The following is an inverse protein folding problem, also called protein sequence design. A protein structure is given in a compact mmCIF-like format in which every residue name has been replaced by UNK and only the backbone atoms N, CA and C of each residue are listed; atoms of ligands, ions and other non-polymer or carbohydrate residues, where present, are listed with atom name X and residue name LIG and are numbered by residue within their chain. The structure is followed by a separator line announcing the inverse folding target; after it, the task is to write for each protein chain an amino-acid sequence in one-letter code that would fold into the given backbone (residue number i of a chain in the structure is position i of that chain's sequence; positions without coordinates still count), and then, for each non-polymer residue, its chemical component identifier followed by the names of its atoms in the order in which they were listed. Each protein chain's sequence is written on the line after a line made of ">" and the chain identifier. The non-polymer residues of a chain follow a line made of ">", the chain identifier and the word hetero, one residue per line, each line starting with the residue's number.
data_IF_600360421392
#
_entry.id   IF_600360421392
#
_cell.length_a   1.000
_cell.length_b   1.000
_cell.length_c   1.000
_cell.angle_alpha   90.00
_cell.angle_beta   90.00
_cell.angle_gamma   90.00
#
_symmetry.space_group_name_H-M   'P 1'
#
loop_
_entity.id
_entity.type
_entity.pdbx_description
1 polymer ?
#
# COMPACT_ATOMS: atom_id res chain seq x y z
N UNK A 1 3.34 25.50 2.28
CA UNK A 1 2.39 24.87 2.43
C UNK A 1 2.33 24.51 3.43
N UNK A 2 3.31 23.65 4.40
CA UNK A 2 3.06 22.77 5.51
C UNK A 2 2.60 23.99 6.54
N UNK A 3 3.07 24.99 6.92
CA UNK A 3 2.51 25.71 8.20
C UNK A 3 1.13 26.40 8.25
N UNK A 4 0.68 26.36 6.57
CA UNK A 4 -0.58 26.88 6.29
C UNK A 4 -1.64 25.49 6.35
N UNK A 5 -1.04 23.98 6.22
CA UNK A 5 -2.09 23.05 6.30
C UNK A 5 -2.41 22.49 7.40
N UNK A 6 -1.07 22.21 8.49
CA UNK A 6 -1.01 21.88 9.91
C UNK A 6 -0.82 22.50 10.88
N UNK A 7 -0.47 24.20 10.85
CA UNK A 7 -0.71 25.30 11.71
C UNK A 7 0.41 25.13 12.57
N UNK A 8 1.63 24.30 11.94
CA UNK A 8 2.87 24.15 12.55
C UNK A 8 3.77 24.12 11.98
N UNK A 9 5.21 24.44 12.57
CA UNK A 9 6.07 24.16 12.10
C UNK A 9 7.06 22.73 11.92
N UNK A 10 6.23 22.17 12.81
CA UNK A 10 6.72 20.51 13.11
C UNK A 10 6.10 19.44 12.07
N UNK A 11 7.85 18.91 11.53
CA UNK A 11 7.73 17.68 11.21
C UNK A 11 7.20 16.72 11.28
N UNK A 12 6.75 16.56 12.35
CA UNK A 12 6.51 15.15 12.89
C UNK A 12 5.14 14.61 13.07
N UNK A 13 4.41 15.85 12.24
CA UNK A 13 2.75 14.98 11.44
C UNK A 13 2.86 13.76 10.88
N UNK A 14 1.45 12.96 11.78
CA UNK A 14 1.61 11.78 11.08
C UNK A 14 -0.10 11.34 10.18
N UNK A 15 -0.02 10.44 9.65
CA UNK A 15 -1.35 10.55 9.11
C UNK A 15 -2.76 9.90 10.01
N UNK A 16 -2.74 9.96 11.19
CA UNK A 16 -3.25 9.69 12.40
C UNK A 16 -3.61 11.15 12.48
N UNK A 17 -2.74 11.73 12.49
CA UNK A 17 -2.75 13.36 13.18
C UNK A 17 -3.93 14.02 11.94
N UNK A 18 -3.54 13.68 10.77
CA UNK A 18 -4.66 14.10 9.51
C UNK A 18 -6.02 13.81 9.35
N UNK A 19 -5.95 12.77 9.87
CA UNK A 19 -7.30 11.60 9.38
C UNK A 19 -8.12 12.58 11.00
N UNK A 20 -7.65 12.45 12.03
CA UNK A 20 -8.60 13.19 13.27
C UNK A 20 -8.63 14.72 12.94
N UNK A 21 -7.48 15.40 11.68
CA UNK A 21 -8.30 16.84 11.35
C UNK A 21 -9.13 16.66 10.20
N UNK A 22 -9.59 15.74 9.70
CA UNK A 22 -10.16 15.86 8.41
C UNK A 22 -11.75 15.03 9.49
N UNK A 23 -11.57 14.21 10.73
CA UNK A 23 -13.25 14.27 11.37
C UNK A 23 -13.45 15.71 12.03
N UNK A 24 -12.49 16.92 11.94
CA UNK A 24 -13.48 17.83 12.92
C UNK A 24 -14.53 18.54 11.67
N UNK A 25 -15.54 18.99 12.38
CA UNK A 25 -16.89 19.91 11.43
C UNK A 25 -16.13 21.18 10.98
N UNK A 26 -15.46 21.80 12.03
CA UNK A 26 -14.60 23.20 11.28
C UNK A 26 -14.04 23.09 10.92
N UNK A 27 -13.39 21.96 10.70
CA UNK A 27 -12.04 21.93 9.72
C UNK A 27 -12.23 22.83 7.91
N UNK A 28 -11.26 24.32 8.18
CA UNK A 28 -11.82 24.58 6.93
C UNK A 28 -11.84 23.97 5.65
N UNK A 29 -12.75 24.81 4.57
CA UNK A 29 -12.76 23.81 3.16
C UNK A 29 -11.72 23.40 2.36
N UNK A 30 -11.17 24.53 2.58
CA UNK A 30 -9.68 24.66 1.53
C UNK A 30 -8.74 24.07 2.00
N UNK A 31 -8.63 23.28 3.26
CA UNK A 31 -7.82 22.07 3.91
C UNK A 31 -7.71 20.62 3.56
N UNK A 32 -9.59 20.41 3.38
CA UNK A 32 -9.95 19.11 3.56
C UNK A 32 -9.50 18.38 2.06
N UNK A 33 -9.39 19.08 0.51
CA UNK A 33 -9.07 18.20 -0.47
C UNK A 33 -7.81 17.87 0.09
N UNK A 34 -6.49 18.87 0.11
CA UNK A 34 -5.22 18.64 0.00
C UNK A 34 -5.00 16.99 1.82
N UNK A 35 -5.12 17.86 2.71
CA UNK A 35 -5.39 16.76 3.82
C UNK A 35 -5.63 15.03 3.44
N UNK A 36 -6.83 15.32 2.64
CA UNK A 36 -7.29 13.34 2.18
C UNK A 36 -6.41 13.12 1.02
N UNK A 37 -5.64 13.85 0.24
CA UNK A 37 -4.57 13.21 -0.75
C UNK A 37 -3.41 13.02 -0.20
N UNK A 38 -3.24 13.88 0.96
CA UNK A 38 -1.73 13.23 1.85
C UNK A 38 -2.03 12.25 2.33
N UNK A 39 -3.18 12.02 3.25
CA UNK A 39 -3.50 10.81 3.99
C UNK A 39 -3.73 9.64 2.75
N UNK A 40 -3.67 9.65 1.69
CA UNK A 40 -4.03 8.86 0.41
C UNK A 40 -2.95 8.44 0.32
N UNK A 41 -1.72 9.39 -0.22
CA UNK A 41 -0.61 9.12 -0.33
C UNK A 41 0.30 8.48 0.27
N UNK A 42 0.59 9.15 1.62
CA UNK A 42 1.18 8.56 2.91
C UNK A 42 1.02 7.40 3.49
N UNK A 43 -0.71 7.86 3.89
CA UNK A 43 -1.23 6.46 4.44
C UNK A 43 -1.70 4.94 3.26
N UNK A 44 -1.79 5.35 2.21
CA UNK A 44 -2.31 3.68 1.37
C UNK A 44 -1.30 3.71 0.10
N UNK A 45 -0.99 4.98 -0.44
CA UNK A 45 -0.11 4.31 -1.73
C UNK A 45 1.53 4.23 -1.39
N UNK A 46 2.10 5.35 -0.38
CA UNK A 46 3.61 5.12 -0.25
C UNK A 46 3.77 4.79 0.64
N UNK A 47 2.89 4.41 1.48
CA UNK A 47 2.53 4.04 2.76
C UNK A 47 4.28 2.87 3.16
N UNK A 48 5.36 4.09 3.75
CA UNK A 48 6.90 3.40 3.53
C UNK A 48 7.10 3.17 5.26
N UNK A 49 6.69 3.84 6.17
CA UNK A 49 7.17 4.29 7.97
C UNK A 49 5.80 3.31 8.32
N UNK A 50 6.70 2.86 10.05
CA UNK A 50 5.84 2.07 10.52
C UNK A 50 5.13 3.53 11.45
N UNK A 51 5.70 4.53 11.75
CA UNK A 51 5.47 5.86 12.47
C UNK A 51 4.01 6.69 11.33
N UNK A 52 3.65 6.12 10.12
CA UNK A 52 3.23 6.79 9.28
C UNK A 52 3.35 8.29 9.11
N UNK A 53 4.66 8.68 8.70
CA UNK A 53 4.77 10.34 9.03
C UNK A 53 4.33 10.61 7.22
N UNK A 54 3.99 12.37 7.42
CA UNK A 54 3.76 13.00 6.61
C UNK A 54 4.97 13.26 5.49
N UNK A 55 5.17 12.70 4.40
CA UNK A 55 6.10 13.36 3.58
C UNK A 55 6.13 14.98 3.35
N UNK A 56 7.10 15.44 3.55
CA UNK A 56 7.30 17.37 3.45
C UNK A 56 7.36 17.54 1.89
N UNK A 57 8.11 17.18 1.45
CA UNK A 57 7.60 17.23 -0.52
C UNK A 57 6.53 16.73 -0.99
N UNK A 58 5.51 15.93 -0.55
CA UNK A 58 4.85 15.34 -1.17
C UNK A 58 3.81 16.86 -0.82
N UNK A 59 3.49 17.63 0.67
CA UNK A 59 3.12 18.50 1.17
C UNK A 59 3.36 19.73 0.30
N UNK A 60 4.37 19.90 -0.50
CA UNK A 60 5.13 21.00 -0.80
C UNK A 60 4.06 20.95 -2.18
N UNK A 61 4.27 19.56 -2.90
CA UNK A 61 3.64 19.28 -4.08
C UNK A 61 2.06 19.87 -4.11
N UNK A 62 1.22 19.84 -2.84
CA UNK A 62 -0.38 20.49 -2.96
C UNK A 62 -0.36 21.76 -2.71
N UNK A 63 0.84 22.74 -2.88
CA UNK A 63 0.60 24.32 -3.80
C UNK A 63 0.13 24.22 -5.36
N UNK A 64 0.37 23.00 -5.59
CA UNK A 64 -0.57 22.45 -7.26
C UNK A 64 -1.33 21.51 -6.98
N UNK A 65 -2.64 21.62 -6.65
CA UNK A 65 -3.03 20.35 -6.97
C UNK A 65 -3.76 19.67 -8.00
N UNK A 66 -3.28 20.50 -9.26
CA UNK A 66 -3.78 19.71 -10.37
C UNK A 66 -1.73 19.00 -10.55
N UNK A 67 -0.93 19.46 -10.60
CA UNK A 67 0.60 18.83 -10.65
C UNK A 67 0.45 17.73 -9.93
N UNK A 68 -0.35 17.76 -8.41
CA UNK A 68 -0.23 16.70 -7.64
C UNK A 68 -0.68 15.17 -8.21
N UNK A 69 -2.18 16.01 -8.37
CA UNK A 69 -2.93 14.46 -9.56
C UNK A 69 -2.02 13.80 -10.30
N UNK A 70 -1.49 15.19 -11.05
CA UNK A 70 -1.15 14.23 -12.09
C UNK A 70 0.27 13.31 -11.97
N UNK A 71 1.00 13.51 -10.63
CA UNK A 71 2.07 13.21 -10.47
C UNK A 71 2.05 11.53 -10.54
N UNK A 72 2.98 10.81 -11.15
CA UNK A 72 2.85 9.12 -11.15
C UNK A 72 2.99 8.55 -10.05
N UNK A 73 1.95 8.84 -8.66
CA UNK A 73 2.22 8.15 -8.07
C UNK A 73 2.14 6.82 -7.81
N UNK A 74 1.93 5.83 -9.21
CA UNK A 74 1.65 4.37 -8.95
C UNK A 74 3.10 4.61 -8.98
N UNK A 75 4.25 4.42 -10.15
CA UNK A 75 5.39 4.46 -10.19
C UNK A 75 5.77 4.72 -8.47
N UNK A 76 5.77 6.10 -8.21
CA UNK A 76 6.86 6.65 -6.46
C UNK A 76 5.93 5.17 -5.90
N UNK A 77 5.28 4.56 -5.77
CA UNK A 77 4.46 3.58 -4.70
C UNK A 77 5.06 2.40 -5.04
N UNK A 78 5.31 2.11 -6.56
CA UNK A 78 5.82 1.12 -6.73
C UNK A 78 7.37 0.61 -5.94
N UNK A 79 8.21 1.93 -6.49
CA UNK A 79 9.26 2.00 -6.35
C UNK A 79 9.38 2.24 -4.96
N UNK A 80 8.80 2.77 -4.16
CA UNK A 80 8.44 2.40 -2.57
C UNK A 80 8.88 1.15 -2.05
N UNK A 81 7.52 0.56 -2.59
CA UNK A 81 7.50 -0.76 -2.44
C UNK A 81 8.64 -1.84 -2.79
N UNK A 82 9.15 -1.79 -4.21
CA UNK A 82 10.50 -2.22 -4.30
C UNK A 82 12.12 -2.07 -3.23
N UNK A 83 11.82 -0.76 -2.70
CA UNK A 83 12.58 -0.46 -2.06
C UNK A 83 12.85 -1.31 -0.47
N UNK A 84 11.35 -1.86 0.10
CA UNK A 84 11.42 -2.81 1.15
C UNK A 84 11.67 -4.05 0.71
N UNK A 85 11.55 -4.78 -0.22
CA UNK A 85 12.08 -6.13 -1.05
C UNK A 85 13.10 -6.40 -0.94
N UNK A 86 14.12 -4.91 -1.08
CA UNK A 86 15.20 -5.36 -1.17
C UNK A 86 16.03 -4.50 -0.12
N UNK A 87 17.35 -5.00 0.54
CA UNK A 87 18.32 -4.48 1.42
C UNK A 87 18.37 -2.92 0.87
N UNK A 88 19.21 -1.99 2.02
CA UNK A 88 19.54 -0.64 1.75
C UNK A 88 20.89 -1.09 0.60
N UNK A 89 20.99 0.04 -0.67
CA UNK A 89 21.94 -0.80 -1.34
C UNK A 89 23.43 0.37 -0.18
N UNK A 90 24.42 -0.06 -0.52
CA UNK A 90 25.21 0.02 0.26
C UNK A 90 26.36 0.93 0.04
N UNK A 91 26.44 2.30 0.23
CA UNK A 91 27.54 3.11 -0.09
C UNK A 91 29.09 2.52 -0.73
N UNK A 92 29.31 1.68 0.00
CA UNK A 92 30.87 1.09 0.06
C UNK A 92 30.81 0.18 -0.46
N UNK A 93 31.60 -0.16 -1.64
CA UNK A 93 31.74 -1.13 -3.16
C UNK A 93 32.12 -2.23 -2.30
N UNK A 94 32.74 -2.40 -1.24
CA UNK A 94 33.29 -3.62 -0.36
C UNK A 94 32.50 -4.61 0.35
N UNK A 95 30.98 -3.91 0.65
CA UNK A 95 30.00 -4.78 1.26
C UNK A 95 29.03 -5.30 -0.27
N UNK A 96 29.04 -4.68 -1.05
CA UNK A 96 28.30 -5.62 -2.04
C UNK A 96 28.31 -6.89 -1.80
N UNK A 97 29.09 -7.76 -1.60
CA UNK A 97 28.77 -9.17 -1.50
C UNK A 97 27.71 -9.62 -0.49
N UNK A 98 27.87 -8.60 0.55
CA UNK A 98 27.06 -9.22 1.48
C UNK A 98 25.55 -8.05 1.40
N UNK A 99 25.56 -7.41 0.71
CA UNK A 99 24.43 -7.01 0.04
C UNK A 99 23.53 -7.65 -0.77
N UNK A 100 24.48 -8.44 -1.66
CA UNK A 100 23.75 -9.22 -2.56
C UNK A 100 23.49 -10.47 -1.93
N UNK A 101 24.06 -10.93 -1.14
CA UNK A 101 23.51 -12.42 -0.12
C UNK A 101 22.43 -12.13 0.40
N UNK A 102 22.22 -10.90 1.18
CA UNK A 102 21.05 -10.52 2.00
C UNK A 102 19.71 -10.37 0.89
N UNK A 103 20.24 -9.66 -0.23
CA UNK A 103 19.26 -9.23 -1.35
C UNK A 103 18.78 -10.90 -1.51
N UNK A 104 19.10 -12.09 -2.05
CA UNK A 104 18.56 -13.32 -2.42
C UNK A 104 18.30 -13.67 -1.34
N UNK A 105 18.55 -13.89 -0.12
CA UNK A 105 17.96 -14.02 1.04
C UNK A 105 16.04 -13.54 1.27
N UNK A 106 16.24 -12.68 0.96
CA UNK A 106 14.91 -11.91 0.97
C UNK A 106 14.17 -12.43 0.11
N UNK A 107 14.69 -12.31 -1.30
CA UNK A 107 13.84 -12.35 -2.67
C UNK A 107 13.39 -14.11 -2.59
N UNK A 108 13.86 -14.90 -1.93
CA UNK A 108 13.67 -16.47 -1.43
C UNK A 108 12.26 -16.53 -0.61
N UNK A 109 12.52 -15.48 0.09
CA UNK A 109 11.14 -15.80 1.14
C UNK A 109 9.79 -15.94 0.09
N UNK A 110 9.14 -16.94 0.57
CA UNK A 110 7.46 -17.26 -0.26
C UNK A 110 6.56 -16.15 0.46
N UNK A 111 6.83 -15.51 1.45
CA UNK A 111 5.68 -14.29 1.82
C UNK A 111 6.68 -13.63 1.84
N UNK A 112 6.02 -11.76 2.12
CA UNK A 112 6.28 -10.57 2.53
C UNK A 112 5.51 -9.75 2.68
N UNK A 113 5.22 -9.51 4.18
CA UNK A 113 4.15 -8.56 4.79
C UNK A 113 4.58 -7.05 4.27
N UNK A 114 3.89 -6.44 3.22
CA UNK A 114 3.96 -5.17 2.73
C UNK A 114 2.42 -4.53 2.96
N UNK A 115 2.70 -2.78 2.91
CA UNK A 115 1.88 -2.03 3.20
C UNK A 115 1.80 -1.32 1.87
N UNK A 116 0.47 -0.46 2.02
CA UNK A 116 0.67 1.14 1.04
C UNK A 116 0.18 0.18 -0.23
N UNK A 117 1.23 0.21 -1.49
CA UNK A 117 0.60 -0.07 -3.01
C UNK A 117 0.19 -1.80 -3.76
N UNK A 118 0.47 -2.62 -2.48
CA UNK A 118 0.04 -3.78 -2.86
C UNK A 118 -1.43 -3.60 -2.22
N UNK A 119 -2.15 -2.88 -0.99
CA UNK A 119 -2.99 -2.89 -0.79
C UNK A 119 -3.90 -2.38 -1.37
N UNK A 120 -3.51 -1.35 -2.27
CA UNK A 120 -4.13 0.06 -3.17
C UNK A 120 -4.57 -0.99 -4.45
N UNK A 121 -3.46 -2.18 -4.71
CA UNK A 121 -3.68 -2.51 -5.86
C UNK A 121 -4.70 -4.11 -5.53
N UNK A 122 -4.76 -4.69 -4.47
CA UNK A 122 -5.80 -5.37 -4.10
C UNK A 122 -7.51 -4.82 -3.96
N UNK A 123 -7.32 -3.46 -3.40
CA UNK A 123 -8.64 -3.09 -3.40
C UNK A 123 -9.03 -2.52 -4.75
N UNK A 124 -8.54 -2.61 -5.40
CA UNK A 124 -8.58 -2.49 -6.91
C UNK A 124 -8.84 -3.28 -7.69
N UNK A 125 -8.36 -4.71 -7.04
CA UNK A 125 -8.23 -5.82 -7.89
C UNK A 125 -10.00 -6.53 -7.55
N UNK A 126 -9.94 -6.17 -5.87
CA UNK A 126 -12.11 -6.03 -5.49
C UNK A 126 -12.71 -5.27 -6.39
N UNK A 127 -12.81 -4.16 -6.79
CA UNK A 127 -13.34 -3.15 -7.45
C UNK A 127 -13.64 -3.82 -9.21
N UNK A 128 -12.71 -4.33 -9.39
CA UNK A 128 -12.40 -4.44 -11.12
C UNK A 128 -12.82 -5.79 -11.46
N UNK A 129 -12.64 -6.78 -10.12
CA UNK A 129 -13.06 -8.39 -10.81
C UNK A 129 -14.06 -8.22 -9.29
N UNK A 130 -15.06 -8.23 -9.39
CA UNK A 130 -16.34 -8.81 -8.57
C UNK A 130 -16.18 -10.14 -8.32
N UNK A 131 -16.29 -11.14 -9.34
CA UNK A 131 -16.03 -12.75 -8.68
C UNK A 131 -14.86 -13.25 -8.14
N UNK A 132 -13.87 -12.03 -8.00
CA UNK A 132 -12.61 -12.19 -6.71
C UNK A 132 -13.43 -11.63 -5.31
N UNK A 133 -14.11 -10.34 -5.29
CA UNK A 133 -14.73 -10.05 -4.27
C UNK A 133 -15.82 -11.14 -3.48
N UNK A 134 -16.03 -12.02 -4.07
CA UNK A 134 -17.49 -13.04 -3.57
C UNK A 134 -16.49 -13.76 -3.03
N UNK A 135 -15.11 -14.48 -3.15
CA UNK A 135 -14.53 -15.16 -2.73
C UNK A 135 -13.79 -14.53 -1.18
N UNK A 136 -13.68 -13.46 -1.03
CA UNK A 136 -13.80 -12.94 0.55
C UNK A 136 -14.87 -14.03 1.58
N UNK A 137 -14.37 -13.56 3.08
CA UNK A 137 -15.59 -13.92 3.83
C UNK A 137 -16.11 -13.03 3.91
N UNK A 138 -17.60 -13.09 4.34
CA UNK A 138 -18.77 -11.84 4.37
C UNK A 138 -18.49 -10.76 3.20
N UNK A 139 -18.57 -10.59 2.07
CA UNK A 139 -17.75 -10.24 0.95
C UNK A 139 -19.00 -8.57 0.80
N UNK A 140 -20.18 -8.93 1.47
CA UNK A 140 -21.41 -7.71 1.40
C UNK A 140 -20.66 -6.76 2.65
N UNK A 141 -20.36 -7.39 3.85
CA UNK A 141 -19.58 -6.89 5.20
C UNK A 141 -18.90 -5.20 4.97
N UNK A 142 -19.82 -3.58 5.38
CA UNK A 142 -19.42 -3.10 5.12
C UNK A 142 -19.52 -1.97 6.37
N UNK A 143 -18.80 -3.10 7.74
CA UNK A 143 -19.06 -2.66 9.17
C UNK A 143 -17.39 -2.31 9.33
N UNK A 144 -17.33 -0.61 9.52
CA UNK A 144 -15.91 -0.42 9.49
C UNK A 144 -15.34 -0.41 10.34
N UNK A 145 -14.26 -0.47 10.93
CA UNK A 145 -13.27 -0.83 11.84
C UNK A 145 -14.03 -0.28 13.25
N UNK A 146 -14.29 1.47 12.70
CA UNK A 146 -14.57 1.89 14.42
C UNK A 146 -16.04 1.06 14.73
N UNK A 147 -16.87 0.42 13.75
CA UNK A 147 -18.12 -0.12 14.78
C UNK A 147 -17.88 -1.82 14.96
N UNK A 148 -17.11 -2.08 14.58
CA UNK A 148 -16.32 -3.64 15.03
C UNK A 148 -14.68 -3.89 15.02
N UNK A 149 -14.48 -3.09 16.25
CA UNK A 149 -12.98 -3.20 16.42
C UNK A 149 -12.05 -4.59 16.79
N UNK A 150 -13.25 -5.48 17.22
CA UNK A 150 -12.53 -6.58 17.42
C UNK A 150 -12.61 -7.66 16.03
N UNK A 151 -12.89 -6.90 14.78
CA UNK A 151 -12.70 -7.61 13.95
C UNK A 151 -11.44 -7.89 12.82
N UNK A 152 -10.24 -7.27 13.56
CA UNK A 152 -8.78 -6.89 13.66
C UNK A 152 -8.09 -7.85 14.38
N UNK A 153 -8.78 -8.70 15.17
CA UNK A 153 -8.14 -9.34 16.48
C UNK A 153 -7.78 -11.17 15.87
N UNK A 154 -7.90 -10.87 14.28
CA UNK A 154 -7.62 -12.92 13.76
C UNK A 154 -7.15 -11.90 12.79
N UNK A 155 -6.07 -12.62 11.77
CA UNK A 155 -5.36 -13.07 10.71
C UNK A 155 -5.93 -13.63 10.03
N UNK A 156 -7.27 -13.54 9.75
CA UNK A 156 -7.98 -14.10 8.47
C UNK A 156 -6.86 -14.05 7.05
N UNK A 157 -6.98 -15.43 6.52
CA UNK A 157 -6.59 -15.42 4.87
C UNK A 157 -7.70 -14.80 4.23
N UNK A 158 -8.01 -13.96 3.95
CA UNK A 158 -9.09 -12.85 2.61
C UNK A 158 -9.34 -14.15 1.74
N UNK A 159 -8.27 -14.66 0.84
CA UNK A 159 -8.15 -14.83 -0.57
C UNK A 159 -6.74 -15.97 -0.26
N UNK A 160 -7.41 -17.36 -0.49
CA UNK A 160 -6.76 -18.49 -1.19
C UNK A 160 -6.34 -18.75 -2.32
N UNK A 161 -5.02 -19.00 -2.99
CA UNK A 161 -4.28 -19.28 -3.88
C UNK A 161 -5.50 -19.92 -5.01
N UNK A 162 -6.11 -20.92 -4.83
CA UNK A 162 -7.30 -21.94 -5.54
C UNK A 162 -8.26 -20.82 -5.87
N UNK A 163 -8.60 -19.83 -5.04
CA UNK A 163 -9.91 -18.95 -5.42
C UNK A 163 -9.63 -18.46 -5.95
N UNK A 164 -8.29 -17.50 -6.56
CA UNK A 164 -8.04 -16.83 -7.60
C UNK A 164 -7.78 -17.41 -8.96
N UNK A 165 -6.80 -18.52 -8.70
CA UNK A 165 -6.63 -19.61 -9.69
C UNK A 165 -8.63 -19.53 -10.35
N UNK A 166 -9.17 -20.06 -9.78
CA UNK A 166 -10.34 -20.29 -10.42
C UNK A 166 -11.14 -19.02 -11.14
N UNK A 167 -10.88 -17.73 -10.21
CA UNK A 167 -11.72 -16.12 -10.97
C UNK A 167 -10.53 -16.32 -12.13
N UNK A 168 -9.53 -16.58 -12.49
CA UNK A 168 -8.56 -16.13 -13.59
C UNK A 168 -9.03 -17.19 -14.84
N UNK A 169 -9.68 -18.28 -14.43
CA UNK A 169 -10.27 -19.04 -15.27
C UNK A 169 -11.31 -18.50 -15.90
N UNK A 170 -12.75 -17.73 -15.30
CA UNK A 170 -13.44 -17.09 -16.08
C UNK A 170 -13.28 -16.27 -17.28
N UNK A 171 -14.45 -16.57 -18.12
CA UNK A 171 -14.23 -15.97 -19.29
C UNK A 171 -14.09 -14.36 -19.47
N UNK A 172 -15.03 -13.87 -18.13
CA UNK A 172 -15.41 -12.57 -18.18
C UNK A 172 -13.63 -11.59 -17.80
N UNK A 173 -13.22 -12.16 -16.92
CA UNK A 173 -11.80 -11.74 -16.17
C UNK A 173 -10.78 -12.32 -17.37
N UNK A 174 -10.75 -13.44 -18.16
CA UNK A 174 -9.62 -13.36 -19.08
C UNK A 174 -10.20 -11.90 -20.73
N UNK A 175 -11.44 -11.92 -21.25
CA UNK A 175 -11.45 -10.43 -21.47
C UNK A 175 -11.30 -9.50 -21.18
N UNK A 176 -11.23 -9.33 -19.92
CA UNK A 176 -10.76 -7.79 -18.97
C UNK A 176 -9.00 -7.67 -19.59
N UNK A 177 -8.62 -8.79 -19.34
CA UNK A 177 -7.33 -9.39 -19.55
C UNK A 177 -6.71 -8.99 -20.70
N UNK A 178 -7.46 -9.26 -21.96
CA UNK A 178 -7.21 -8.95 -23.17
C UNK A 178 -7.60 -7.52 -23.34
N UNK A 179 -8.49 -6.65 -22.83
CA UNK A 179 -9.10 -5.51 -22.74
C UNK A 179 -8.03 -4.89 -22.72
N UNK A 180 -7.37 -4.87 -21.65
CA UNK A 180 -6.41 -4.39 -20.64
C UNK A 180 -4.94 -4.57 -21.05
N UNK A 181 -5.17 -5.22 -22.08
CA UNK A 181 -3.52 -6.09 -22.64
C UNK A 181 -2.64 -4.37 -23.55
N UNK A 182 -2.35 -3.45 -22.30
CA UNK A 182 -0.58 -3.71 -22.82
C UNK A 182 0.07 -4.23 -21.85
N UNK A 183 0.63 -5.62 -22.69
CA UNK A 183 1.11 -6.87 -22.42
C UNK A 183 1.93 -6.42 -21.11
N UNK A 184 2.26 -7.16 -20.21
CA UNK A 184 2.95 -7.42 -19.27
C UNK A 184 2.81 -6.91 -17.37
N UNK A 185 2.19 -5.45 -17.51
CA UNK A 185 1.80 -5.42 -15.95
C UNK A 185 1.05 -5.96 -15.34
N UNK A 186 -0.33 -5.98 -15.31
CA UNK A 186 -1.10 -7.18 -14.97
C UNK A 186 -1.01 -8.30 -14.79
N UNK A 187 -0.55 -9.06 -15.22
CA UNK A 187 -0.26 -10.66 -14.83
C UNK A 187 0.88 -10.47 -13.70
N UNK A 188 1.84 -8.98 -13.74
CA UNK A 188 2.97 -9.42 -12.52
C UNK A 188 1.90 -8.85 -11.67
N UNK A 189 1.16 -8.07 -11.76
CA UNK A 189 -0.01 -7.17 -10.60
C UNK A 189 -0.44 -8.16 -9.77
N UNK A 190 -1.30 -9.41 -10.72
CA UNK A 190 -1.87 -10.59 -10.23
C UNK A 190 -1.36 -11.51 -9.52
N UNK A 191 0.34 -11.69 -9.89
CA UNK A 191 1.20 -12.39 -9.03
C UNK A 191 1.44 -11.92 -8.18
N UNK A 192 1.88 -10.90 -8.13
CA UNK A 192 1.73 -9.72 -6.60
C UNK A 192 0.92 -9.78 -5.70
N UNK A 193 -0.83 -9.83 -5.98
CA UNK A 193 -1.58 -9.97 -5.21
C UNK A 193 -1.68 -11.09 -4.49
N UNK A 194 -1.35 -12.25 -5.39
CA UNK A 194 -1.20 -14.03 -5.18
C UNK A 194 -0.58 -14.06 -4.36
N UNK A 195 0.91 -13.54 -3.75
CA UNK A 195 1.83 -13.85 -2.94
C UNK A 195 2.05 -12.92 -1.76
N UNK A 196 0.28 -11.94 -1.41
CA UNK A 196 0.92 -11.32 -0.51
C UNK A 196 -0.76 -11.19 0.49
N UNK A 197 -1.55 -12.16 -0.33
CA UNK A 197 -2.71 -12.41 0.85
C UNK A 197 -2.90 -14.22 1.33
N UNK A 198 -1.41 -14.61 1.57
CA UNK A 198 -0.98 -16.14 2.33
C UNK A 198 -0.63 -15.54 3.52
N UNK A 199 -1.21 -15.13 4.65
CA UNK A 199 -0.65 -15.25 6.19
C UNK A 199 0.44 -16.42 6.33
N UNK A 200 1.16 -16.99 6.06
CA UNK A 200 2.12 -17.37 7.29
C UNK A 200 2.04 -16.64 8.95
N UNK A 201 2.00 -17.30 10.03
CA UNK A 201 2.43 -17.18 11.03
C UNK A 201 3.70 -17.28 11.38
N UNK A 202 4.31 -16.46 11.86
CA UNK A 202 5.43 -16.59 13.00
C UNK A 202 6.87 -16.56 12.06
N UNK A 203 7.33 -15.45 12.40
CA UNK A 203 8.87 -14.77 12.18
C UNK A 203 9.50 -13.58 13.22
N UNK A 204 9.71 -13.40 14.48
CA UNK A 204 9.88 -12.22 14.84
C UNK A 204 11.39 -11.71 14.97
N UNK A 205 11.46 -10.72 13.98
CA UNK A 205 12.49 -10.12 13.30
C UNK A 205 13.29 -9.81 14.45
N UNK A 206 13.57 -10.50 15.35
CA UNK A 206 14.70 -9.53 16.32
C UNK A 206 15.82 -9.42 15.02
N UNK A 207 15.69 -7.93 15.02
CA UNK A 207 16.52 -7.21 14.67
C UNK A 207 17.90 -6.77 15.82
N UNK A 208 18.52 -7.82 15.75
CA UNK A 208 19.76 -7.66 16.37
C UNK A 208 20.96 -6.23 15.71
N UNK A 209 20.85 -5.65 16.38
CA UNK A 209 21.93 -4.38 16.36
C UNK A 209 23.25 -4.81 16.24
N UNK A 210 23.89 -5.08 15.25
CA UNK A 210 25.49 -4.69 14.93
C UNK A 210 25.75 -3.76 13.87
#
# INVERSE_FOLDING_TARGET
>A
MWKELFETEDEDVTVPDVLRMLEQPSLPESKRLPLALIALVDGLLVCGHKLLRVTPAYVEMLEDTESFLQYPWGIEAFVSTLSRLTPLQPSDPSKMDKYLSVMRLRLKQQSTACYGFPLALQLFAFKAIPSLLEKIPEPNKTTSFLQEPEGCDSTNALLNFEDILLVETQREVQCYAQTLCTYECLCSLFEIIVTYSIPDEGGDPKWKKE
#
